data_IF_384814147759
#
_entry.id   IF_384814147759
#
_cell.length_a   1.000
_cell.length_b   1.000
_cell.length_c   1.000
_cell.angle_alpha   90.00
_cell.angle_beta   90.00
_cell.angle_gamma   90.00
#
_symmetry.space_group_name_H-M   'P 1'
#
loop_
_entity.id
_entity.type
_entity.pdbx_description
1 polymer ?
#
# COMPACT_ATOMS: atom_id res chain seq x y z
N UNK A 1 15.93 -23.91 7.12
CA UNK A 1 15.33 -22.67 7.08
C UNK A 1 16.19 -22.05 7.10
N UNK A 2 16.03 -20.82 6.09
CA UNK A 2 16.80 -19.89 5.46
C UNK A 2 15.91 -18.75 5.95
N UNK A 3 16.45 -17.50 6.56
CA UNK A 3 16.11 -16.00 6.92
C UNK A 3 16.85 -14.99 6.22
N UNK A 4 16.48 -13.95 5.14
CA UNK A 4 17.02 -13.20 4.60
C UNK A 4 16.63 -11.62 5.18
N UNK A 5 17.03 -10.42 5.34
CA UNK A 5 16.40 -9.74 5.58
C UNK A 5 17.73 -8.38 5.14
N UNK A 6 16.83 -7.49 4.52
CA UNK A 6 17.83 -6.03 4.07
C UNK A 6 17.42 -4.65 4.27
N UNK A 7 17.71 -3.83 5.23
CA UNK A 7 17.46 -2.68 5.89
C UNK A 7 18.34 -1.35 4.76
N UNK A 8 17.72 -0.61 4.08
CA UNK A 8 18.02 0.06 3.14
C UNK A 8 17.69 1.84 3.34
N UNK A 9 18.22 2.79 3.97
CA UNK A 9 17.89 4.23 4.05
C UNK A 9 18.88 5.15 3.48
N UNK A 10 18.06 5.50 2.27
CA UNK A 10 19.23 7.04 1.42
C UNK A 10 18.24 8.13 2.44
N UNK A 11 19.17 9.08 2.10
CA UNK A 11 19.35 10.86 1.89
C UNK A 11 19.83 11.23 1.37
N UNK A 12 19.21 12.70 0.85
CA UNK A 12 19.42 13.50 0.05
C UNK A 12 20.60 14.44 0.81
N UNK A 13 21.96 14.40 0.35
CA UNK A 13 22.78 15.10 1.71
C UNK A 13 23.15 16.77 1.13
N UNK A 14 23.52 17.11 0.11
CA UNK A 14 22.71 17.92 -0.60
C UNK A 14 21.81 18.43 -1.94
N UNK A 15 20.59 19.53 -1.76
CA UNK A 15 20.14 19.71 -2.98
C UNK A 15 20.46 21.31 -2.82
N UNK A 16 20.14 22.52 -4.18
CA UNK A 16 20.34 23.65 -4.65
C UNK A 16 18.85 23.59 -4.40
N UNK A 17 18.67 23.78 -2.96
CA UNK A 17 17.54 24.57 -2.51
C UNK A 17 16.83 25.79 -3.30
N UNK A 18 15.85 26.41 -3.58
CA UNK A 18 15.49 27.69 -4.24
C UNK A 18 15.70 28.52 -2.86
N UNK A 19 16.39 30.17 -3.21
CA UNK A 19 15.81 30.87 -2.20
C UNK A 19 14.52 30.93 -1.19
N UNK A 20 14.34 31.26 -0.33
CA UNK A 20 13.67 31.86 0.78
C UNK A 20 12.08 29.93 0.19
N UNK A 21 13.29 28.72 0.17
CA UNK A 21 12.00 27.38 0.34
C UNK A 21 12.13 27.78 1.66
N UNK A 22 10.66 27.70 2.25
CA UNK A 22 10.72 26.82 4.14
C UNK A 22 11.38 25.70 4.24
N UNK A 23 11.84 25.74 5.86
CA UNK A 23 12.78 24.61 6.12
C UNK A 23 11.99 23.35 5.96
N UNK A 24 10.87 23.11 6.25
CA UNK A 24 9.75 21.88 5.98
C UNK A 24 9.42 21.37 4.61
N UNK A 25 9.76 22.50 4.06
CA UNK A 25 9.47 21.80 1.89
C UNK A 25 11.15 21.15 1.64
N UNK A 26 12.22 21.75 2.49
CA UNK A 26 13.49 21.68 1.85
C UNK A 26 14.11 19.80 1.13
N UNK A 27 14.37 19.31 -0.02
CA UNK A 27 14.69 18.39 0.21
C UNK A 27 16.05 17.59 0.65
N UNK A 28 16.56 18.42 1.24
CA UNK A 28 18.16 18.57 1.77
C UNK A 28 17.65 17.29 3.00
N UNK A 29 18.44 16.39 3.27
CA UNK A 29 18.28 15.62 4.70
C UNK A 29 17.17 14.72 4.23
N UNK A 30 16.32 14.53 3.50
CA UNK A 30 15.03 13.89 2.91
C UNK A 30 15.31 12.22 2.35
N UNK A 31 14.97 11.37 2.41
CA UNK A 31 14.93 10.30 1.03
C UNK A 31 14.94 11.11 -0.48
N UNK A 32 15.48 10.36 -1.22
CA UNK A 32 15.26 10.82 -2.82
C UNK A 32 13.28 10.10 -2.78
N UNK A 33 12.69 10.69 -3.88
CA UNK A 33 11.54 10.75 -3.89
C UNK A 33 10.44 10.74 -2.71
N UNK A 34 10.85 11.45 -1.70
CA UNK A 34 9.73 12.24 -0.92
C UNK A 34 9.07 13.17 -1.57
N UNK A 35 7.64 12.94 -1.48
CA UNK A 35 6.80 13.58 -2.04
C UNK A 35 6.52 15.42 -1.27
N UNK A 36 5.93 15.79 -1.63
CA UNK A 36 5.73 17.77 -0.91
C UNK A 36 4.04 17.44 -0.70
N UNK A 37 3.73 17.32 -0.07
CA UNK A 37 2.02 17.21 0.57
C UNK A 37 1.39 18.49 1.74
N UNK A 38 0.11 18.33 1.26
CA UNK A 38 -0.51 19.39 2.48
C UNK A 38 -0.85 17.96 3.55
N UNK A 39 -0.57 18.29 5.18
CA UNK A 39 -0.84 17.52 5.90
C UNK A 39 -2.10 18.07 6.33
N UNK A 40 -3.12 16.55 5.89
CA UNK A 40 -4.45 16.26 6.38
C UNK A 40 -4.80 15.70 8.03
N UNK A 41 -5.35 16.84 8.58
CA UNK A 41 -5.55 16.74 10.09
C UNK A 41 -7.32 16.17 10.12
N UNK A 42 -8.10 15.82 9.23
CA UNK A 42 -9.62 15.92 9.75
C UNK A 42 -10.16 16.03 8.11
N UNK A 43 -11.76 16.02 8.30
CA UNK A 43 -12.91 16.19 7.37
C UNK A 43 -13.56 17.33 7.77
N UNK A 44 -14.03 18.22 7.18
CA UNK A 44 -15.19 19.40 7.73
C UNK A 44 -16.09 18.49 7.48
N UNK A 45 -17.10 18.25 8.62
CA UNK A 45 -18.08 18.02 9.24
C UNK A 45 -19.18 18.77 8.67
N UNK A 46 -19.46 19.95 9.48
CA UNK A 46 -20.52 20.95 8.22
C UNK A 46 -19.65 22.56 8.12
N UNK A 47 -20.86 23.23 7.51
CA UNK A 47 -20.33 24.51 6.92
C UNK A 47 -19.74 25.74 8.50
N UNK A 48 -20.31 25.09 9.91
CA UNK A 48 -19.47 26.11 10.73
C UNK A 48 -18.06 25.43 11.18
N UNK A 49 -17.82 23.91 10.88
CA UNK A 49 -16.41 23.77 10.54
C UNK A 49 -15.37 24.69 9.99
N UNK A 50 -15.49 24.51 8.29
CA UNK A 50 -15.20 25.53 7.44
C UNK A 50 -15.13 26.74 7.75
N UNK A 51 -16.62 27.74 7.96
CA UNK A 51 -15.81 29.07 8.35
C UNK A 51 -15.09 29.05 9.91
N UNK A 52 -14.72 28.42 10.65
CA UNK A 52 -14.22 28.31 12.21
C UNK A 52 -12.19 28.08 11.36
N UNK A 53 -12.09 26.98 10.42
CA UNK A 53 -10.64 27.06 10.28
C UNK A 53 -10.10 27.38 8.83
N UNK A 54 -8.52 28.14 8.75
CA UNK A 54 -8.28 28.51 7.56
C UNK A 54 -8.69 27.49 6.41
N UNK A 55 -8.65 28.04 5.15
CA UNK A 55 -8.90 26.85 4.18
C UNK A 55 -8.72 27.32 3.09
N UNK A 56 -8.92 26.37 2.00
CA UNK A 56 -8.41 27.18 0.61
C UNK A 56 -9.62 27.59 -0.15
N UNK A 57 -10.19 27.98 -0.89
CA UNK A 57 -11.12 29.13 -1.58
C UNK A 57 -12.05 27.92 -2.33
N UNK A 58 -13.47 27.91 -1.92
CA UNK A 58 -14.42 26.67 -2.55
C UNK A 58 -14.63 25.54 -1.16
N UNK A 59 -13.49 25.73 -0.30
CA UNK A 59 -13.83 24.56 0.40
C UNK A 59 -15.36 24.66 1.14
N UNK A 60 -16.18 22.98 1.47
CA UNK A 60 -17.41 22.89 1.64
C UNK A 60 -17.21 21.85 2.84
N UNK A 61 -18.64 21.69 3.35
CA UNK A 61 -18.46 20.77 4.31
C UNK A 61 -18.14 18.88 3.39
N UNK A 62 -17.33 18.23 4.04
CA UNK A 62 -16.95 16.83 3.10
C UNK A 62 -15.42 17.09 2.86
N UNK A 63 -14.77 17.94 2.57
CA UNK A 63 -13.35 18.10 2.02
C UNK A 63 -12.33 18.22 3.49
N UNK A 64 -11.19 17.75 3.03
CA UNK A 64 -10.11 17.13 3.47
C UNK A 64 -9.91 18.67 4.59
N UNK A 65 -9.47 19.07 5.59
CA UNK A 65 -8.89 19.99 6.45
C UNK A 65 -7.57 19.93 6.07
N UNK A 66 -6.80 20.63 5.44
CA UNK A 66 -5.48 21.14 5.77
C UNK A 66 -4.93 21.54 6.94
N UNK A 67 -3.59 21.49 7.15
CA UNK A 67 -3.05 22.12 8.28
C UNK A 67 -2.24 23.49 8.24
N UNK A 68 -2.39 24.35 8.49
CA UNK A 68 -1.70 25.32 8.35
C UNK A 68 -0.41 25.51 9.03
N UNK A 69 0.67 24.86 8.40
CA UNK A 69 2.11 24.46 9.02
C UNK A 69 2.60 25.97 9.59
N UNK A 70 2.36 27.20 8.75
CA UNK A 70 3.09 28.50 9.21
C UNK A 70 2.20 29.42 9.85
N UNK A 71 1.43 29.22 10.03
CA UNK A 71 0.70 30.08 10.87
C UNK A 71 -0.37 31.33 10.34
N UNK A 72 -0.28 31.18 9.30
CA UNK A 72 -0.66 32.80 8.54
C UNK A 72 -2.17 32.67 8.36
N UNK A 73 -2.98 31.55 8.96
CA UNK A 73 -4.19 31.77 8.58
C UNK A 73 -4.43 31.63 7.09
N UNK A 74 -3.72 31.36 6.21
CA UNK A 74 -4.00 31.07 4.85
C UNK A 74 -3.81 29.26 4.45
N UNK A 75 -4.03 28.69 3.55
CA UNK A 75 -3.97 27.07 3.29
C UNK A 75 -3.37 27.81 1.93
N UNK A 76 -1.94 27.79 1.49
CA UNK A 76 -1.43 27.90 0.08
C UNK A 76 -0.42 26.72 0.28
N UNK A 77 0.62 27.45 -1.15
CA UNK A 77 2.08 26.38 -1.38
C UNK A 77 2.69 26.28 -0.43
N UNK A 78 2.84 27.36 1.22
CA UNK A 78 4.02 27.42 2.06
C UNK A 78 3.40 26.51 3.13
N UNK A 79 2.07 25.42 2.98
CA UNK A 79 1.88 24.46 3.74
C UNK A 79 2.08 23.18 3.74
N UNK A 80 2.91 22.69 2.27
CA UNK A 80 3.31 21.86 1.85
C UNK A 80 4.70 21.35 2.80
N UNK A 81 4.29 20.16 3.29
CA UNK A 81 5.29 19.33 4.14
C UNK A 81 5.95 18.51 2.93
N UNK A 82 7.35 18.34 2.69
CA UNK A 82 7.91 17.26 2.50
C UNK A 82 8.07 15.97 3.40
N UNK A 83 7.78 14.90 3.28
CA UNK A 83 7.67 13.88 3.49
C UNK A 83 8.78 13.29 3.77
N UNK A 84 9.11 12.22 5.03
CA UNK A 84 10.16 11.70 5.21
C UNK A 84 10.39 10.53 4.81
N UNK A 85 8.98 9.93 3.97
CA UNK A 85 9.31 8.83 3.59
C UNK A 85 9.28 8.63 2.05
N UNK A 86 9.88 7.61 1.01
CA UNK A 86 9.66 7.35 -0.12
C UNK A 86 8.88 6.25 -0.60
N UNK A 87 8.66 6.28 -1.95
CA UNK A 87 8.13 4.65 -2.57
C UNK A 87 9.02 3.48 -2.46
N UNK A 88 10.22 3.86 -1.81
CA UNK A 88 11.08 2.31 -1.73
C UNK A 88 10.96 1.97 -0.35
N UNK A 89 10.60 0.36 -0.16
CA UNK A 89 10.15 0.54 1.46
C UNK A 89 11.81 0.12 2.15
N UNK A 90 11.86 0.42 3.68
CA UNK A 90 13.23 0.38 4.11
C UNK A 90 13.53 -0.87 4.59
N UNK A 91 12.74 -1.64 4.69
CA UNK A 91 13.06 -3.08 5.00
C UNK A 91 12.25 -3.96 4.36
N UNK A 92 13.27 -5.06 3.74
CA UNK A 92 12.53 -6.00 2.69
C UNK A 92 12.87 -6.88 3.47
N UNK A 93 12.25 -8.77 3.96
CA UNK A 93 12.92 -9.65 4.27
C UNK A 93 12.10 -10.88 3.45
N UNK A 94 12.75 -12.14 4.00
CA UNK A 94 12.15 -13.35 3.22
C UNK A 94 12.51 -14.21 4.12
N UNK A 95 11.52 -15.33 4.41
CA UNK A 95 11.84 -16.76 5.17
C UNK A 95 11.22 -17.71 4.64
N UNK A 96 12.05 -18.79 4.26
CA UNK A 96 11.94 -19.54 3.28
C UNK A 96 12.37 -20.73 4.75
N UNK A 97 11.15 -21.67 4.50
CA UNK A 97 11.35 -22.95 5.46
C UNK A 97 10.95 -24.37 4.55
N UNK A 98 11.77 -25.13 4.92
CA UNK A 98 11.33 -26.72 4.16
C UNK A 98 11.44 -27.44 5.24
N UNK A 99 10.89 -28.25 5.34
CA UNK A 99 10.53 -29.63 6.23
C UNK A 99 9.97 -30.74 5.61
N UNK A 100 10.39 -31.68 6.39
CA UNK A 100 10.49 -32.56 5.77
C UNK A 100 10.28 -33.98 7.23
N UNK A 101 9.52 -35.05 7.26
CA UNK A 101 8.75 -35.69 8.26
C UNK A 101 7.81 -36.81 7.33
N UNK A 102 8.76 -37.99 7.82
CA UNK A 102 8.38 -39.12 6.88
C UNK A 102 8.10 -38.86 5.30
N UNK A 103 7.15 -39.22 4.75
CA UNK A 103 7.06 -39.16 3.51
C UNK A 103 6.41 -37.96 2.89
N UNK A 104 6.24 -37.09 4.20
CA UNK A 104 5.56 -35.29 3.62
C UNK A 104 7.08 -35.28 3.75
N UNK A 105 6.60 -33.56 2.61
CA UNK A 105 7.57 -32.72 2.81
C UNK A 105 6.70 -31.47 2.57
N UNK A 106 6.69 -30.40 3.72
CA UNK A 106 6.15 -29.15 3.15
C UNK A 106 7.31 -27.67 3.30
N UNK A 107 7.29 -27.31 2.17
CA UNK A 107 7.69 -25.73 2.24
C UNK A 107 7.11 -24.67 1.91
N UNK A 108 7.30 -23.56 2.28
CA UNK A 108 6.69 -22.16 2.39
C UNK A 108 7.87 -20.77 2.24
N UNK A 109 7.73 -19.71 1.61
CA UNK A 109 8.05 -19.00 1.30
C UNK A 109 7.07 -17.65 2.16
N UNK A 110 7.37 -16.80 3.24
CA UNK A 110 7.32 -15.35 3.60
C UNK A 110 8.10 -14.48 3.32
N UNK A 111 7.18 -13.36 2.73
CA UNK A 111 8.06 -11.86 1.98
C UNK A 111 7.48 -10.98 2.59
N UNK A 112 8.40 -9.82 3.26
CA UNK A 112 7.47 -8.96 3.52
C UNK A 112 8.31 -7.64 3.31
N UNK A 113 7.70 -6.67 2.79
CA UNK A 113 8.32 -5.08 3.04
C UNK A 113 7.66 -3.91 3.99
N UNK A 114 8.42 -3.02 4.20
CA UNK A 114 8.28 -1.81 5.55
C UNK A 114 8.78 -0.60 4.64
N UNK A 115 7.81 0.22 5.62
CA UNK A 115 8.51 1.50 5.54
C UNK A 115 8.40 2.45 4.02
N UNK A 116 7.84 1.82 3.43
CA UNK A 116 7.07 2.48 2.22
C UNK A 116 5.86 3.23 2.34
N UNK A 117 5.40 3.96 1.17
CA UNK A 117 4.53 4.72 0.70
C UNK A 117 4.33 5.27 -0.53
N UNK A 118 2.63 5.05 -0.18
CA UNK A 118 1.99 4.84 -2.25
C UNK A 118 1.54 5.66 -1.85
N UNK A 119 1.34 6.94 -2.80
CA UNK A 119 -0.12 7.82 -3.23
C UNK A 119 -1.07 7.25 -4.08
N UNK A 120 -2.30 7.09 -3.27
CA UNK A 120 -3.28 6.21 -4.46
C UNK A 120 -4.63 6.92 -3.87
N UNK A 121 -5.63 7.50 -4.48
CA UNK A 121 -6.84 8.06 -4.54
C UNK A 121 -7.90 6.70 -4.05
N UNK A 122 -8.71 6.58 -4.27
CA UNK A 122 -9.89 6.19 -4.38
C UNK A 122 -10.42 5.75 -5.56
N UNK A 123 -10.09 6.68 -6.68
CA UNK A 123 -11.25 6.59 -8.04
C UNK A 123 -10.13 6.22 -8.87
N UNK A 124 -10.63 5.31 -9.89
CA UNK A 124 -9.83 4.66 -10.78
C UNK A 124 -9.57 5.15 -12.06
N UNK A 125 -10.06 6.32 -12.31
CA UNK A 125 -9.77 7.32 -13.41
C UNK A 125 -10.89 7.13 -14.27
N UNK A 126 -12.21 6.70 -14.16
CA UNK A 126 -13.42 7.61 -15.05
C UNK A 126 -14.16 7.99 -14.07
N UNK A 127 -14.95 8.38 -14.62
CA UNK A 127 -16.64 9.14 -13.84
C UNK A 127 -17.07 8.75 -12.98
N UNK A 128 -17.22 8.69 -11.37
CA UNK A 128 -17.94 8.44 -10.44
C UNK A 128 -17.53 6.79 -10.60
N UNK A 129 -16.25 6.47 -10.75
CA UNK A 129 -15.42 4.73 -10.61
C UNK A 129 -15.09 5.41 -9.32
N UNK A 130 -15.39 5.15 -8.22
CA UNK A 130 -15.17 4.89 -6.96
C UNK A 130 -14.99 3.48 -6.39
N UNK A 131 -13.94 3.18 -5.09
CA UNK A 131 -14.23 2.10 -4.72
C UNK A 131 -15.17 2.10 -3.78
N UNK A 132 -15.97 0.47 -3.27
CA UNK A 132 -17.02 0.38 -2.72
C UNK A 132 -16.73 0.75 -0.95
N UNK A 133 -15.40 0.59 -0.60
CA UNK A 133 -14.82 0.56 0.78
C UNK A 133 -15.05 2.87 0.80
N UNK A 134 -14.83 3.35 -0.05
CA UNK A 134 -14.87 4.58 -0.33
C UNK A 134 -16.29 5.31 -0.09
N UNK A 135 -17.43 4.28 -1.01
CA UNK A 135 -18.51 4.59 -0.99
C UNK A 135 -19.10 4.62 0.25
N UNK A 136 -18.83 3.42 1.06
CA UNK A 136 -20.18 3.42 2.02
C UNK A 136 -19.26 3.75 2.93
N UNK A 137 -18.29 4.44 3.38
CA UNK A 137 -17.58 5.43 4.46
C UNK A 137 -17.40 7.02 3.94
N UNK A 138 -17.74 7.22 2.73
CA UNK A 138 -17.60 8.54 2.61
C UNK A 138 -18.67 9.87 3.45
N UNK A 139 -17.96 10.97 3.53
CA UNK A 139 -19.07 11.84 3.86
C UNK A 139 -20.44 12.30 3.23
N UNK A 140 -21.27 12.38 3.99
CA UNK A 140 -22.68 12.62 3.41
C UNK A 140 -23.17 13.60 4.51
N UNK A 141 -24.12 14.71 3.88
CA UNK A 141 -25.10 15.01 5.18
C UNK A 141 -25.38 14.25 6.42
N UNK A 142 -25.96 13.31 6.19
CA UNK A 142 -26.80 12.22 7.22
C UNK A 142 -25.45 11.33 7.45
N UNK A 143 -23.93 11.53 7.48
CA UNK A 143 -22.96 10.93 7.67
C UNK A 143 -21.75 11.75 8.11
N UNK A 144 -21.38 12.84 8.84
CA UNK A 144 -21.20 13.64 9.24
C UNK A 144 -19.50 13.21 9.45
N UNK A 145 -19.26 12.52 10.73
CA UNK A 145 -18.31 11.84 10.90
C UNK A 145 -17.57 10.67 10.22
N UNK A 146 -17.81 10.98 9.23
CA UNK A 146 -17.09 9.65 7.67
C UNK A 146 -15.78 9.51 7.90
N UNK A 147 -15.28 8.83 7.85
CA UNK A 147 -13.92 8.47 7.62
C UNK A 147 -13.07 8.88 6.44
N UNK A 148 -13.70 9.29 5.14
CA UNK A 148 -13.26 9.49 3.77
C UNK A 148 -13.99 10.54 3.45
N UNK A 149 -13.73 12.06 2.64
CA UNK A 149 -14.17 12.77 2.21
C UNK A 149 -15.57 12.55 1.42
N UNK A 150 -16.13 13.75 1.02
CA UNK A 150 -17.38 13.57 0.09
C UNK A 150 -16.70 12.92 -1.34
N UNK A 151 -17.60 12.91 -2.11
CA UNK A 151 -17.33 12.36 -3.42
C UNK A 151 -17.05 13.76 -4.20
N UNK A 152 -16.44 13.82 -5.22
CA UNK A 152 -15.20 14.87 -5.87
C UNK A 152 -15.58 15.08 -7.65
N UNK A 153 -15.28 16.13 -8.01
CA UNK A 153 -15.00 15.95 -9.62
C UNK A 153 -13.87 16.48 -9.95
N UNK A 154 -13.34 15.31 -10.83
CA UNK A 154 -11.93 14.92 -10.89
C UNK A 154 -11.56 16.51 -11.57
N UNK A 155 -11.92 17.09 -12.43
CA UNK A 155 -11.32 18.29 -13.22
C UNK A 155 -11.53 19.23 -12.89
N UNK A 156 -11.79 19.91 -11.55
CA UNK A 156 -12.20 21.16 -11.09
C UNK A 156 -11.94 20.74 -9.20
N UNK A 157 -11.55 19.59 -8.67
CA UNK A 157 -11.71 19.85 -7.23
C UNK A 157 -9.84 19.65 -6.68
N UNK A 158 -9.79 20.48 -5.53
CA UNK A 158 -8.94 20.35 -5.29
C UNK A 158 -7.58 19.51 -4.82
N UNK A 159 -8.04 18.39 -4.65
CA UNK A 159 -7.17 17.03 -3.98
C UNK A 159 -6.57 16.42 -5.10
N UNK A 160 -7.08 17.09 -6.52
CA UNK A 160 -6.07 16.60 -7.81
C UNK A 160 -4.74 17.01 -7.94
N UNK A 161 -5.27 18.67 -7.85
CA UNK A 161 -3.95 19.70 -7.32
C UNK A 161 -3.20 19.90 -6.52
N UNK A 162 -3.84 19.68 -5.37
CA UNK A 162 -3.06 19.58 -4.11
C UNK A 162 -3.41 18.75 -3.15
N UNK A 163 -1.70 17.40 -3.36
CA UNK A 163 -1.32 16.32 -3.19
C UNK A 163 -1.41 16.54 -1.30
N UNK A 164 -1.88 15.35 -0.81
CA UNK A 164 -2.36 15.45 0.70
C UNK A 164 -2.02 14.16 1.33
N UNK A 165 -1.64 14.21 2.71
CA UNK A 165 -1.50 13.15 3.51
C UNK A 165 -2.66 11.98 3.72
N UNK A 166 -3.61 12.38 3.33
CA UNK A 166 -4.80 11.68 3.42
C UNK A 166 -5.00 10.52 2.74
N UNK A 167 -4.00 10.60 1.26
CA UNK A 167 -4.14 9.04 0.54
C UNK A 167 -2.76 8.85 -0.09
N UNK A 168 -1.94 9.05 1.21
CA UNK A 168 -0.51 8.47 0.98
C UNK A 168 -0.82 7.02 2.34
N UNK A 169 -0.79 5.89 1.29
CA UNK A 169 -0.50 5.36 2.33
C UNK A 169 0.45 4.12 2.91
N UNK A 170 0.41 3.69 3.66
CA UNK A 170 1.74 2.63 3.75
C UNK A 170 1.97 1.39 3.04
N UNK A 171 2.56 0.50 2.22
CA UNK A 171 2.95 -0.07 1.32
C UNK A 171 3.57 -1.60 2.07
N UNK A 172 3.22 -1.63 3.76
CA UNK A 172 4.08 -2.17 4.86
C UNK A 172 3.13 -3.42 3.70
N UNK A 173 3.70 -4.89 3.93
CA UNK A 173 3.00 -6.24 4.38
C UNK A 173 3.61 -7.02 4.38
N UNK A 174 3.09 -8.53 5.04
CA UNK A 174 3.72 -9.99 4.83
C UNK A 174 2.76 -10.88 3.88
N UNK A 175 3.24 -11.63 3.44
CA UNK A 175 2.90 -12.31 1.81
C UNK A 175 3.34 -14.02 2.11
N UNK A 176 2.63 -14.73 1.95
CA UNK A 176 2.94 -16.47 2.04
C UNK A 176 2.48 -16.18 0.46
N UNK A 177 4.11 -16.42 0.19
CA UNK A 177 4.09 -15.92 -1.48
C UNK A 177 4.36 -17.38 -2.21
N UNK A 178 4.79 -18.75 -1.61
CA UNK A 178 4.22 -19.96 -1.75
C UNK A 178 4.27 -20.82 -0.64
N UNK A 179 2.96 -21.53 -0.94
CA UNK A 179 3.67 -22.85 -0.11
C UNK A 179 3.00 -23.79 -0.80
N UNK A 180 3.71 -25.47 -0.58
CA UNK A 180 3.68 -27.04 -1.21
C UNK A 180 3.54 -27.61 0.12
N UNK A 181 2.77 -28.45 -0.10
CA UNK A 181 2.99 -29.91 0.74
C UNK A 181 2.87 -30.94 -0.35
N UNK A 182 4.03 -31.84 0.31
CA UNK A 182 4.13 -33.10 -1.14
C UNK A 182 3.73 -34.34 -0.05
N UNK A 183 3.50 -35.18 -0.41
CA UNK A 183 3.36 -36.52 -0.15
C UNK A 183 4.24 -37.67 -1.28
N UNK A 184 5.03 -38.57 -0.77
CA UNK A 184 5.92 -39.35 -1.55
C UNK A 184 5.31 -40.76 -1.40
N UNK A 185 4.75 -41.27 -1.83
CA UNK A 185 3.81 -42.54 -2.12
C UNK A 185 4.92 -43.79 -1.18
N UNK A 186 5.10 -44.51 -0.29
CA UNK A 186 6.26 -45.26 -0.34
C UNK A 186 6.25 -46.58 -1.29
N UNK A 187 7.88 -46.44 -2.11
CA UNK A 187 7.61 -47.87 -3.25
C UNK A 187 7.65 -48.67 -3.27
N UNK A 188 6.71 -49.26 -1.90
CA UNK A 188 6.30 -50.68 -2.33
C UNK A 188 4.53 -50.60 -2.62
N UNK A 189 4.34 -49.62 -2.53
CA UNK A 189 2.91 -49.30 -3.38
C UNK A 189 3.13 -49.30 -4.78
N UNK A 190 3.95 -47.62 -4.86
CA UNK A 190 4.29 -47.25 -6.34
C UNK A 190 4.89 -48.62 -7.46
N UNK A 191 5.95 -48.94 -6.69
CA UNK A 191 6.54 -50.40 -7.80
C UNK A 191 5.32 -51.19 -8.12
N UNK A 192 4.36 -51.01 -7.90
CA UNK A 192 2.77 -52.13 -7.67
C UNK A 192 2.56 -52.09 -8.80
N UNK A 193 2.20 -50.90 -9.24
CA UNK A 193 2.24 -49.75 -11.05
C UNK A 193 3.13 -49.65 -11.85
N UNK A 194 4.39 -50.26 -11.45
CA UNK A 194 5.48 -49.81 -12.43
C UNK A 194 6.37 -48.78 -12.32
N UNK A 195 5.71 -47.83 -11.14
CA UNK A 195 6.37 -46.31 -11.22
C UNK A 195 7.63 -46.41 -9.77
N UNK A 196 8.71 -45.76 -10.37
CA UNK A 196 9.92 -46.33 -9.00
C UNK A 196 9.66 -45.17 -7.94
N UNK A 197 9.24 -44.22 -8.20
CA UNK A 197 8.88 -43.00 -7.39
C UNK A 197 7.58 -42.61 -7.93
N UNK A 198 6.64 -41.77 -6.86
CA UNK A 198 5.16 -41.34 -6.40
C UNK A 198 5.45 -40.35 -6.02
N UNK A 199 5.16 -38.80 -6.19
CA UNK A 199 4.87 -38.21 -5.45
C UNK A 199 3.42 -37.07 -5.88
N UNK A 200 3.10 -37.19 -4.86
CA UNK A 200 1.60 -35.93 -5.10
C UNK A 200 1.47 -34.67 -4.56
N UNK A 201 1.22 -33.78 -4.70
CA UNK A 201 1.19 -31.81 -4.13
C UNK A 201 0.37 -31.74 -4.29
N UNK A 202 0.12 -30.15 -3.63
CA UNK A 202 -0.46 -29.41 -3.71
C UNK A 202 0.27 -28.03 -3.15
N UNK A 203 0.28 -27.19 -4.00
CA UNK A 203 1.08 -26.20 -3.83
C UNK A 203 0.02 -24.72 -4.21
N UNK A 204 0.51 -23.83 -3.62
CA UNK A 204 -0.58 -22.18 -3.47
C UNK A 204 -0.10 -21.10 -3.95
N UNK A 205 0.19 -19.99 -4.88
CA UNK A 205 0.91 -19.16 -5.02
C UNK A 205 -0.36 -17.49 -4.39
N UNK A 206 0.44 -16.92 -3.18
CA UNK A 206 0.23 -15.65 -3.30
C UNK A 206 -1.27 -15.37 -2.05
N UNK A 207 -1.42 -16.97 -1.53
CA UNK A 207 -2.42 -17.50 -0.79
C UNK A 207 -2.83 -16.90 0.55
N UNK A 208 -1.82 -15.80 0.90
CA UNK A 208 -2.27 -14.79 1.92
C UNK A 208 -1.29 -13.19 1.82
N UNK A 209 -2.06 -12.65 1.67
CA UNK A 209 -1.43 -10.89 1.92
C UNK A 209 -2.45 -10.35 3.31
N UNK A 210 -1.04 -10.02 4.03
CA UNK A 210 -1.90 -8.73 5.09
C UNK A 210 -0.89 -7.38 5.32
N UNK A 211 -1.98 -6.35 4.59
CA UNK A 211 -1.01 -4.95 4.51
C UNK A 211 -2.42 -4.52 5.46
N UNK A 212 -1.55 -3.78 6.39
CA UNK A 212 -2.44 -2.80 7.54
C UNK A 212 -3.53 -1.47 6.69
N UNK A 213 -2.68 -1.32 6.12
CA UNK A 213 -3.38 0.37 4.92
C UNK A 213 -3.66 -0.12 3.52
N UNK A 214 -3.30 -0.95 2.80
CA UNK A 214 -3.38 -1.47 1.38
C UNK A 214 -4.57 -2.64 1.27
N UNK A 215 -5.44 -1.87 1.83
CA UNK A 215 -6.84 -3.23 2.08
C UNK A 215 -7.61 -3.24 0.37
N UNK A 216 -7.62 -2.10 -0.49
CA UNK A 216 -8.09 -2.77 -1.43
C UNK A 216 -7.31 -2.77 -2.88
N UNK A 217 -6.10 -2.57 -2.69
CA UNK A 217 -4.47 -2.59 -3.02
C UNK A 217 -3.53 -3.53 -2.61
N UNK A 218 -3.34 -4.29 -3.97
CA UNK A 218 -1.88 -5.05 -3.56
C UNK A 218 -0.25 -4.26 -3.69
N UNK A 219 0.21 -4.14 -1.94
CA UNK A 219 0.98 -3.20 -1.63
C UNK A 219 2.27 -3.10 -2.08
N UNK A 220 2.68 -4.56 -3.28
CA UNK A 220 4.07 -4.36 -4.23
C UNK A 220 3.06 -3.21 -5.70
N UNK A 221 2.14 -3.51 -5.69
CA UNK A 221 1.75 -2.52 -7.21
C UNK A 221 1.39 -1.14 -7.03
N UNK A 222 2.40 -0.61 -7.42
CA UNK A 222 2.49 1.23 -7.42
C UNK A 222 1.64 1.49 -8.38
N UNK A 223 1.20 1.66 -9.07
CA UNK A 223 0.14 1.85 -9.89
C UNK A 223 -0.35 3.12 -9.59
N UNK A 224 -0.31 4.16 -9.60
CA UNK A 224 -1.24 5.50 -8.97
C UNK A 224 -2.58 5.32 -9.19
N UNK A 225 -3.48 4.40 -10.30
CA UNK A 225 -4.42 4.69 -10.57
C UNK A 225 -5.34 3.44 -10.90
N UNK A 226 -4.65 2.56 -10.29
CA UNK A 226 -5.55 1.28 -9.62
C UNK A 226 -6.09 0.21 -10.66
N UNK A 227 -5.36 0.76 -12.41
CA UNK A 227 -5.75 -0.08 -13.46
C UNK A 227 -4.83 -1.01 -13.38
N UNK A 228 -3.82 -1.80 -12.43
CA UNK A 228 -3.27 -2.99 -12.63
C UNK A 228 -4.18 -4.10 -12.09
N UNK A 229 -3.90 -5.09 -12.65
CA UNK A 229 -4.58 -6.39 -12.48
C UNK A 229 -4.47 -6.65 -10.85
N UNK A 230 -4.78 -7.35 -10.24
CA UNK A 230 -4.73 -7.84 -8.90
C UNK A 230 -3.58 -8.97 -8.66
N UNK A 231 -2.67 -9.32 -7.92
CA UNK A 231 -2.46 -10.79 -7.96
C UNK A 231 -3.10 -11.59 -7.79
N UNK A 232 -2.95 -12.47 -8.87
CA UNK A 232 -4.06 -14.04 -8.29
C UNK A 232 -3.68 -15.05 -7.73
N UNK A 233 -4.48 -15.14 -6.65
CA UNK A 233 -3.97 -16.44 -5.91
C UNK A 233 -4.24 -17.89 -6.79
N UNK A 234 -3.67 -18.35 -6.73
CA UNK A 234 -3.48 -19.75 -7.32
C UNK A 234 -2.85 -20.94 -6.42
N UNK A 235 -3.90 -21.78 -6.89
CA UNK A 235 -4.02 -23.37 -6.39
C UNK A 235 -3.64 -24.48 -7.11
N UNK A 236 -2.79 -24.99 -7.29
CA UNK A 236 -2.40 -25.93 -8.00
C UNK A 236 -2.39 -27.17 -7.45
N UNK A 237 -2.32 -28.56 -8.29
CA UNK A 237 -2.58 -30.19 -7.86
C UNK A 237 -1.54 -30.82 -8.73
N UNK A 238 -0.61 -31.50 -8.20
CA UNK A 238 0.73 -32.19 -8.89
C UNK A 238 1.23 -33.42 -8.70
N UNK A 239 1.48 -34.22 -9.53
CA UNK A 239 1.59 -35.53 -9.40
C UNK A 239 3.62 -35.20 -10.27
N UNK A 240 4.54 -36.32 -9.85
CA UNK A 240 5.69 -36.09 -9.81
C UNK A 240 5.75 -38.00 -10.25
N UNK A 241 5.87 -38.35 -11.12
CA UNK A 241 6.15 -40.10 -11.69
C UNK A 241 8.15 -40.22 -12.13
N UNK A 242 8.37 -41.20 -11.84
CA UNK A 242 9.29 -41.99 -12.27
C UNK A 242 9.67 -43.37 -12.92
N UNK A 243 9.44 -43.51 -13.37
CA UNK A 243 9.45 -45.31 -14.19
C UNK A 243 10.86 -45.53 -14.31
#
# INVERSE_FOLDING_TARGET
>A
INLNGVYAKNKILFWDEAPGTPEWQKSTGKPIDSGLYYEAIGIFKDQAAVDAYPHWAGARPGDIIFKDVNGDNVIDGNDRVRNDKSRTPRFTGGLNVDLGYKDFDLSFLLQGAMGGVFYQTTESGDFANFLKSFYDNRWTEENPDADFPRTYNRSNEYFINQQNTFWLHKTDYIRLKNIELGYTVPSIWSKKIGVEHLRVYINAYNLLTISPDMKDYDPENTSGSGYNYPLNKVINFGVNLTF
#
